data_IF_752025487169
#
_entry.id   IF_752025487169
#
_cell.length_a   1.000
_cell.length_b   1.000
_cell.length_c   1.000
_cell.angle_alpha   90.00
_cell.angle_beta   90.00
_cell.angle_gamma   90.00
#
_symmetry.space_group_name_H-M   'P 1'
#
loop_
_entity.id
_entity.type
_entity.pdbx_description
1 polymer ?
#
# COMPACT_ATOMS: atom_id res chain seq x y z
N UNK A 1 6.90 0.79 6.86
CA UNK A 1 7.24 1.81 8.43
C UNK A 1 9.44 1.70 7.70
N UNK A 2 9.59 0.72 7.86
CA UNK A 2 11.06 0.68 7.91
C UNK A 2 11.72 0.34 6.31
N UNK A 3 10.62 0.15 5.40
CA UNK A 3 11.05 -0.39 3.42
C UNK A 3 11.51 -2.01 3.76
N UNK A 4 11.01 -2.95 4.22
CA UNK A 4 11.44 -4.23 4.50
C UNK A 4 10.17 -4.77 3.77
N UNK A 5 10.73 -5.68 2.49
CA UNK A 5 10.04 -6.56 1.81
C UNK A 5 9.59 -7.88 1.90
N UNK A 6 8.86 -7.84 2.75
CA UNK A 6 8.03 -9.04 3.47
C UNK A 6 7.96 -10.45 2.17
N UNK A 7 8.46 -11.62 2.77
CA UNK A 7 8.59 -13.26 1.83
C UNK A 7 6.83 -13.39 2.10
N UNK A 8 6.09 -12.74 1.29
CA UNK A 8 4.74 -13.29 1.04
C UNK A 8 4.24 -14.71 0.84
N UNK A 9 5.15 -15.46 0.14
CA UNK A 9 5.11 -16.91 -1.06
C UNK A 9 4.88 -17.29 0.75
N UNK A 10 5.84 -17.29 1.56
CA UNK A 10 6.08 -17.84 3.02
C UNK A 10 4.84 -17.54 3.63
N UNK A 11 4.49 -16.48 3.99
CA UNK A 11 2.83 -16.40 4.54
C UNK A 11 2.26 -16.73 3.77
N UNK A 12 1.71 -16.59 2.83
CA UNK A 12 0.69 -17.35 1.83
C UNK A 12 0.80 -19.12 2.30
N UNK A 13 1.82 -19.61 1.79
CA UNK A 13 1.95 -20.95 2.33
C UNK A 13 1.62 -21.67 3.70
N UNK A 14 2.29 -20.83 4.83
CA UNK A 14 1.91 -20.68 6.13
C UNK A 14 0.25 -20.79 6.51
N UNK A 15 -0.47 -19.59 5.94
CA UNK A 15 -1.74 -19.35 6.35
C UNK A 15 -2.71 -20.59 5.62
N UNK A 16 -2.28 -21.27 4.16
CA UNK A 16 -3.30 -21.83 3.52
C UNK A 16 -2.97 -23.70 4.42
N UNK A 17 -1.97 -23.60 4.63
CA UNK A 17 -1.67 -24.94 5.37
C UNK A 17 -2.88 -25.11 6.32
N UNK A 18 -3.24 -23.55 7.17
CA UNK A 18 -4.36 -24.27 8.20
C UNK A 18 -5.74 -23.89 7.84
N UNK A 19 -5.87 -23.27 6.40
CA UNK A 19 -7.14 -22.92 5.92
C UNK A 19 -7.40 -21.44 5.90
N UNK A 20 -6.20 -20.88 6.73
CA UNK A 20 -6.54 -19.34 6.86
C UNK A 20 -6.63 -18.39 5.11
N UNK A 21 -7.26 -17.49 5.19
CA UNK A 21 -7.11 -16.24 4.05
C UNK A 21 -5.70 -15.61 4.39
N UNK A 22 -5.16 -15.11 3.69
CA UNK A 22 -3.96 -14.30 3.15
C UNK A 22 -3.82 -12.96 2.80
N UNK A 23 -4.58 -11.86 3.26
CA UNK A 23 -4.84 -10.35 3.14
C UNK A 23 -3.62 -9.49 2.92
N UNK A 24 -3.05 -9.09 2.01
CA UNK A 24 -1.85 -7.85 1.46
C UNK A 24 -2.57 -6.95 1.74
N UNK A 25 -2.11 -6.05 2.48
CA UNK A 25 -1.75 -4.66 2.80
C UNK A 25 -0.41 -4.09 1.42
N UNK A 26 -0.80 -3.72 0.43
CA UNK A 26 0.13 -3.45 -0.79
C UNK A 26 0.32 -1.62 -0.94
N UNK A 27 -0.37 -1.36 -0.12
CA UNK A 27 -0.14 0.62 -0.33
C UNK A 27 1.11 1.24 -0.24
N UNK A 28 2.46 0.35 -0.20
CA UNK A 28 3.46 1.03 0.58
C UNK A 28 4.37 0.28 -0.98
N UNK A 29 3.65 -1.14 -1.39
CA UNK A 29 4.28 -2.16 -2.71
C UNK A 29 4.07 -1.21 -3.82
N UNK A 30 3.07 -1.08 -4.40
CA UNK A 30 2.39 -0.77 -5.67
C UNK A 30 3.03 0.48 -6.62
N UNK A 31 3.65 1.41 -5.47
CA UNK A 31 4.27 2.65 -5.97
C UNK A 31 6.01 2.67 -6.36
N UNK A 32 6.73 1.31 -5.59
CA UNK A 32 8.25 1.47 -6.15
C UNK A 32 8.17 -0.43 -6.48
N UNK A 33 7.45 -1.00 -6.58
CA UNK A 33 7.64 -2.55 -7.52
C UNK A 33 6.81 -2.64 -8.34
N UNK A 34 6.89 -3.99 -8.78
CA UNK A 34 5.22 -4.78 -9.77
C UNK A 34 5.43 -5.86 -8.70
N UNK A 35 3.95 -5.61 -8.96
CA UNK A 35 2.78 -6.76 -8.36
C UNK A 35 2.66 -7.29 -8.91
N UNK A 36 2.54 -8.92 -8.79
CA UNK A 36 1.50 -9.72 -9.88
C UNK A 36 0.57 -10.37 -8.20
N UNK A 37 -0.36 -9.78 -7.75
CA UNK A 37 -1.11 -11.04 -7.34
C UNK A 37 -1.42 -12.33 -7.17
N UNK A 38 -1.17 -12.98 -8.63
CA UNK A 38 -1.20 -14.37 -8.89
C UNK A 38 -0.01 -14.89 -8.16
N UNK A 39 1.40 -14.46 -8.57
CA UNK A 39 2.52 -15.11 -8.43
C UNK A 39 2.56 -14.55 -6.75
N UNK A 40 2.20 -13.69 -6.21
CA UNK A 40 2.06 -13.61 -4.40
C UNK A 40 0.82 -14.71 -3.80
N UNK A 41 0.47 -15.08 -4.68
CA UNK A 41 -0.67 -16.24 -3.77
C UNK A 41 -1.35 -15.87 -2.80
N UNK A 42 -2.01 -14.63 -2.89
CA UNK A 42 -2.57 -14.24 -2.03
C UNK A 42 -4.02 -14.58 -2.17
N UNK A 43 -4.92 -14.05 -1.32
CA UNK A 43 -6.36 -14.35 -1.07
C UNK A 43 -7.10 -12.77 -1.87
N UNK A 44 -6.29 -11.84 -0.85
CA UNK A 44 -6.73 -11.12 -1.07
C UNK A 44 -5.51 -9.86 -0.92
N UNK A 45 -5.62 -8.18 -1.69
CA UNK A 45 -4.80 -7.45 -2.09
C UNK A 45 -5.26 -6.17 -1.84
N UNK A 46 -4.83 -4.95 -1.19
CA UNK A 46 -5.59 -3.80 -1.42
C UNK A 46 -4.33 -2.59 -1.13
N UNK A 47 -4.87 -1.33 -1.72
CA UNK A 47 -3.82 -0.61 -2.26
C UNK A 47 -4.84 0.65 -2.24
N UNK A 48 -4.19 1.86 -1.62
CA UNK A 48 -5.13 3.39 -1.80
C UNK A 48 -4.24 4.25 -2.76
N UNK A 49 -4.87 4.84 -3.95
CA UNK A 49 -4.63 5.47 -5.23
C UNK A 49 -3.65 6.69 -4.69
N UNK A 50 -3.79 7.67 -3.63
CA UNK A 50 -2.97 8.71 -3.19
C UNK A 50 -1.24 8.05 -2.80
N UNK A 51 -1.21 6.90 -2.88
CA UNK A 51 0.39 6.48 -2.66
C UNK A 51 0.64 6.28 -3.96
N UNK A 52 0.07 5.98 -4.98
CA UNK A 52 -0.26 5.65 -6.66
C UNK A 52 0.19 6.80 -7.56
N UNK A 53 0.52 8.00 -6.76
CA UNK A 53 0.52 9.80 -7.23
C UNK A 53 -0.79 9.84 -8.36
N UNK A 54 -1.71 8.70 -7.54
CA UNK A 54 -2.96 9.29 -8.01
C UNK A 54 -3.76 10.06 -7.16
N UNK A 55 -4.99 10.58 -6.78
CA UNK A 55 -6.04 11.18 -6.20
C UNK A 55 -6.54 10.13 -4.55
N UNK A 56 -6.83 11.18 -3.78
CA UNK A 56 -7.76 10.38 -2.59
C UNK A 56 -8.99 10.70 -2.83
N UNK A 57 -9.31 9.96 -2.01
CA UNK A 57 -10.96 8.97 -1.62
C UNK A 57 -11.65 7.86 -2.42
N UNK A 58 -9.90 7.43 -3.18
CA UNK A 58 -10.27 6.31 -3.92
C UNK A 58 -8.87 4.91 -3.31
N UNK A 59 -9.13 4.07 -3.34
CA UNK A 59 -8.35 2.46 -3.47
C UNK A 59 -9.25 1.65 -4.01
N UNK A 60 -8.22 0.51 -4.64
CA UNK A 60 -8.88 -1.15 -4.58
C UNK A 60 -8.58 -2.24 -3.73
N UNK A 61 -9.50 -2.82 -4.14
CA UNK A 61 -9.21 -4.12 -3.35
C UNK A 61 -9.00 -4.98 -4.69
N UNK A 62 -8.43 -5.98 -4.66
CA UNK A 62 -8.34 -6.83 -5.30
C UNK A 62 -8.47 -8.55 -4.85
N UNK A 63 -9.40 -9.76 -5.00
CA UNK A 63 -9.69 -10.77 -4.14
C UNK A 63 -9.57 -11.44 -5.12
N UNK A 64 -9.63 -13.36 -4.47
CA UNK A 64 -10.22 -14.28 -5.94
C UNK A 64 -11.59 -14.50 -5.78
N UNK A 65 -11.90 -14.33 -7.53
CA UNK A 65 -13.31 -14.54 -7.39
C UNK A 65 -14.33 -15.34 -6.76
N UNK A 66 -14.27 -16.61 -6.36
CA UNK A 66 -14.43 -17.56 -5.61
C UNK A 66 -14.94 -17.24 -4.37
N UNK A 67 -13.50 -16.16 -3.61
CA UNK A 67 -13.72 -15.67 -2.66
C UNK A 67 -15.04 -14.49 -2.37
N UNK A 68 -14.69 -13.78 -3.51
CA UNK A 68 -16.05 -12.92 -3.24
C UNK A 68 -17.46 -13.51 -3.26
N UNK A 69 -17.92 -14.63 -4.20
CA UNK A 69 -18.84 -15.18 -4.92
C UNK A 69 -19.58 -15.75 -3.45
N UNK A 70 -18.67 -15.85 -2.15
CA UNK A 70 -19.28 -16.78 -1.69
C UNK A 70 -19.41 -15.52 0.01
N UNK A 71 -18.96 -14.74 -0.38
CA UNK A 71 -18.85 -13.52 0.72
C UNK A 71 -20.60 -13.04 0.37
N UNK A 72 -21.00 -12.51 1.67
CA UNK A 72 -22.09 -11.04 1.86
C UNK A 72 -21.89 -10.20 1.59
N UNK A 73 -22.27 -8.98 0.80
CA UNK A 73 -22.09 -8.04 0.98
C UNK A 73 -21.81 -6.98 1.88
N UNK A 74 -21.23 -6.07 2.01
CA UNK A 74 -20.44 -5.41 2.78
C UNK A 74 -21.25 -4.19 3.50
N UNK A 75 -21.97 -3.54 2.86
CA UNK A 75 -22.59 -2.65 2.28
C UNK A 75 -23.78 -2.72 1.73
N UNK A 76 -25.36 -1.91 1.28
CA UNK A 76 -26.11 -1.84 0.78
C UNK A 76 -26.20 -0.28 0.38
N UNK A 77 -27.01 -0.05 -0.59
CA UNK A 77 -27.14 0.54 -1.58
C UNK A 77 -27.47 0.55 -3.01
N UNK A 78 -27.48 1.83 -3.98
CA UNK A 78 -27.93 1.92 -5.34
C UNK A 78 -26.88 0.63 -6.17
N UNK A 79 -27.06 0.15 -7.24
CA UNK A 79 -26.55 -0.74 -8.20
C UNK A 79 -26.07 -1.77 -7.88
N UNK A 80 -25.49 -2.31 -6.27
CA UNK A 80 -25.27 -3.45 -5.90
C UNK A 80 -26.39 -4.60 -5.85
N UNK A 81 -27.76 -4.17 -5.87
CA UNK A 81 -28.68 -5.17 -5.45
C UNK A 81 -29.17 -5.29 -7.01
N UNK A 82 -29.56 -7.32 -6.58
CA UNK A 82 -30.64 -7.75 -8.17
C UNK A 82 -31.93 -7.64 -7.96
N UNK A 83 -32.16 -7.85 -6.60
CA UNK A 83 -34.43 -8.19 -6.43
C UNK A 83 -34.29 -7.73 -5.49
N UNK A 84 -35.28 -6.98 -4.72
CA UNK A 84 -35.47 -6.78 -3.50
C UNK A 84 -37.15 -7.03 -3.22
N UNK A 85 -37.63 -7.99 -2.02
CA UNK A 85 -38.85 -7.90 -1.86
C UNK A 85 -39.27 -8.00 0.08
N UNK A 86 -40.26 -7.97 0.47
CA UNK A 86 -40.21 -7.47 1.95
C UNK A 86 -39.57 -9.29 2.51
N UNK A 87 -39.72 -10.13 1.82
CA UNK A 87 -39.31 -11.77 2.35
C UNK A 87 -37.46 -11.93 2.09
N UNK A 88 -37.36 -11.51 0.84
CA UNK A 88 -35.81 -11.90 0.31
C UNK A 88 -35.18 -10.47 -0.06
N UNK A 89 -33.80 -10.19 0.18
CA UNK A 89 -33.13 -9.60 -1.48
C UNK A 89 -32.02 -9.67 -1.62
N UNK A 90 -32.01 -10.06 -2.76
CA UNK A 90 -31.03 -10.73 -3.49
C UNK A 90 -29.86 -9.51 -4.24
N UNK A 91 -28.78 -9.98 -4.23
CA UNK A 91 -27.41 -8.84 -4.96
C UNK A 91 -26.77 -9.34 -6.06
N UNK A 92 -26.15 -7.88 -6.84
CA UNK A 92 -25.02 -8.48 -7.72
C UNK A 92 -24.37 -9.51 -7.93
N UNK A 93 -23.84 -9.91 -8.67
CA UNK A 93 -22.85 -10.79 -8.72
C UNK A 93 -21.02 -9.78 -8.79
N UNK A 94 -20.11 -10.26 -7.59
CA UNK A 94 -19.17 -9.62 -7.61
C UNK A 94 -18.38 -8.77 -9.06
N UNK A 95 -18.06 -7.95 -9.22
CA UNK A 95 -17.78 -6.69 -8.18
C UNK A 95 -18.34 -6.39 -7.60
N UNK A 96 -19.93 -5.32 -8.53
CA UNK A 96 -20.74 -4.85 -8.23
C UNK A 96 -21.45 -5.20 -6.58
N UNK A 97 -21.86 -6.25 -6.36
CA UNK A 97 -22.47 -6.81 -4.90
C UNK A 97 -20.94 -5.83 -4.08
N UNK A 98 -19.88 -5.56 -3.87
CA UNK A 98 -19.14 -4.65 -2.78
C UNK A 98 -19.28 -3.45 -3.39
N UNK A 99 -19.63 -2.45 -4.39
CA UNK A 99 -19.89 -1.47 -4.95
C UNK A 99 -21.28 -0.82 -4.23
N UNK A 100 -20.88 -0.40 -3.60
CA UNK A 100 -22.65 0.04 -3.38
C UNK A 100 -22.66 1.81 -3.58
N UNK A 101 -23.79 2.10 -4.52
CA UNK A 101 -24.05 3.91 -4.43
C UNK A 101 -23.52 3.84 -5.79
N UNK A 102 -23.54 5.34 -6.16
CA UNK A 102 -22.30 5.95 -7.30
C UNK A 102 -21.14 5.53 -6.66
N UNK A 103 -20.46 5.06 -8.08
CA UNK A 103 -19.12 5.13 -7.61
C UNK A 103 -18.08 6.02 -7.50
N UNK A 104 -16.88 6.62 -7.21
CA UNK A 104 -15.97 7.22 -6.96
C UNK A 104 -15.38 7.85 -8.68
N UNK A 105 -16.24 8.10 -9.34
CA UNK A 105 -16.02 8.18 -10.88
C UNK A 105 -15.00 9.29 -11.54
N UNK A 106 -14.52 10.36 -10.91
CA UNK A 106 -13.64 11.48 -11.15
C UNK A 106 -12.48 10.82 -10.53
N UNK A 107 -12.35 10.43 -9.31
CA UNK A 107 -11.28 9.87 -8.97
C UNK A 107 -10.80 8.09 -9.46
N UNK A 108 -11.55 7.76 -10.28
CA UNK A 108 -11.41 6.03 -11.13
C UNK A 108 -10.46 6.70 -12.33
N UNK A 109 -11.64 8.31 -12.98
CA UNK A 109 -10.69 8.24 -13.80
C UNK A 109 -8.94 8.76 -13.78
N UNK A 110 -9.05 9.72 -12.51
CA UNK A 110 -7.52 9.72 -12.32
C UNK A 110 -6.94 9.28 -11.91
N UNK A 111 -7.70 8.25 -11.22
CA UNK A 111 -6.09 6.84 -10.85
C UNK A 111 -5.88 6.44 -12.04
N UNK A 112 -6.59 6.22 -13.29
CA UNK A 112 -6.32 5.48 -14.53
C UNK A 112 -4.91 6.41 -15.01
N UNK A 113 -5.07 8.06 -14.93
CA UNK A 113 -4.14 8.82 -15.57
C UNK A 113 -3.03 8.39 -15.15
N UNK A 114 -3.15 8.21 -13.38
CA UNK A 114 -1.80 8.01 -12.30
C UNK A 114 -1.01 6.91 -12.70
N UNK A 115 -2.06 5.60 -12.74
CA UNK A 115 -1.42 4.68 -13.76
C UNK A 115 -0.42 4.56 -15.03
N UNK A 116 -1.03 5.30 -15.64
CA UNK A 116 -0.75 5.97 -17.15
C UNK A 116 1.01 6.47 -17.20
N UNK A 117 0.99 7.23 -16.09
CA UNK A 117 2.11 8.05 -16.13
C UNK A 117 3.16 7.03 -15.51
N UNK A 118 3.22 6.32 -14.46
CA UNK A 118 3.46 5.34 -13.83
C UNK A 118 4.71 4.00 -14.85
N UNK A 119 3.33 3.65 -15.48
CA UNK A 119 3.70 2.53 -16.67
C UNK A 119 4.73 3.02 -17.93
N UNK A 120 4.58 4.59 -17.99
CA UNK A 120 5.42 5.18 -19.05
C UNK A 120 6.91 5.35 -18.28
N UNK A 121 6.93 5.48 -17.02
CA UNK A 121 8.24 6.01 -16.44
C UNK A 121 9.13 3.99 -16.08
N UNK A 122 8.19 3.18 -15.79
CA UNK A 122 7.96 1.95 -15.45
C UNK A 122 8.68 1.80 -14.12
N UNK A 123 7.53 0.40 -13.62
CA UNK A 123 8.38 0.38 -12.10
C UNK A 123 9.60 -0.15 -12.13
N UNK A 124 10.14 -0.95 -12.96
CA UNK A 124 11.87 -1.60 -12.89
C UNK A 124 13.29 -0.25 -12.57
N UNK A 125 12.49 0.76 -13.50
CA UNK A 125 13.31 2.32 -13.40
C UNK A 125 13.03 2.92 -12.19
N UNK A 126 11.43 3.05 -11.79
CA UNK A 126 11.64 3.37 -10.30
C UNK A 126 12.27 3.08 -9.15
N UNK A 127 12.05 1.04 -9.40
CA UNK A 127 12.65 0.93 -8.45
C UNK A 127 14.07 0.94 -8.12
N UNK A 128 14.81 0.56 -9.45
CA UNK A 128 15.97 1.02 -9.22
C UNK A 128 16.83 2.15 -9.19
N UNK A 129 15.67 3.25 -9.51
CA UNK A 129 16.31 4.80 -8.77
C UNK A 129 16.49 5.06 -7.71
N UNK A 130 15.10 4.31 -6.92
CA UNK A 130 14.92 4.44 -5.48
C UNK A 130 15.82 3.29 -4.93
N UNK A 131 16.45 2.64 -4.67
CA UNK A 131 17.25 1.76 -4.67
C UNK A 131 18.45 2.41 -4.69
N UNK A 132 18.63 3.47 -5.71
CA UNK A 132 20.25 3.82 -5.80
C UNK A 132 19.96 4.83 -4.55
N UNK A 133 18.84 5.60 -4.60
CA UNK A 133 18.82 7.04 -3.22
C UNK A 133 19.05 6.44 -1.80
N UNK A 134 18.15 5.31 -1.64
CA UNK A 134 18.65 4.73 -0.36
C UNK A 134 19.87 4.14 -0.10
N UNK A 135 20.20 3.33 -1.05
CA UNK A 135 22.35 3.21 -0.65
C UNK A 135 22.72 4.24 -0.53
N UNK A 136 23.15 5.34 -1.53
CA UNK A 136 23.57 6.66 -0.93
C UNK A 136 23.39 7.76 0.18
N UNK A 137 21.70 8.10 0.72
CA UNK A 137 21.48 8.55 1.82
C UNK A 137 21.82 7.79 3.29
N UNK A 138 21.90 6.18 2.92
CA UNK A 138 22.12 5.38 4.16
C UNK A 138 23.32 5.14 4.72
N UNK A 139 24.35 5.24 3.59
CA UNK A 139 25.96 5.34 3.24
C UNK A 139 26.34 6.93 3.75
N UNK A 140 25.84 7.76 3.79
CA UNK A 140 25.92 9.24 3.95
C UNK A 140 25.60 9.40 5.85
N UNK A 141 24.15 8.33 6.12
CA UNK A 141 24.20 8.49 7.15
C UNK A 141 24.68 8.19 8.28
N UNK A 142 25.12 6.30 7.98
CA UNK A 142 26.23 5.81 8.75
C UNK A 142 27.72 6.20 9.21
N UNK A 143 27.78 7.10 8.14
CA UNK A 143 29.06 8.25 8.85
C UNK A 143 29.34 8.88 9.67
N UNK A 144 27.74 9.43 10.07
CA UNK A 144 27.28 10.72 11.61
C UNK A 144 27.24 9.24 12.22
N UNK A 145 28.23 9.68 13.75
CA UNK A 145 27.95 8.73 14.93
C UNK A 145 26.65 8.89 15.89
N UNK A 146 26.09 10.20 15.79
CA UNK A 146 24.95 10.64 16.15
C UNK A 146 23.34 9.58 15.41
N UNK A 147 23.60 9.41 14.55
CA UNK A 147 22.40 8.50 14.01
C UNK A 147 22.32 7.01 13.69
N UNK A 148 21.17 6.68 14.22
CA UNK A 148 20.67 5.37 14.36
C UNK A 148 20.09 5.11 12.89
N UNK A 149 20.42 3.97 12.10
CA UNK A 149 19.63 3.29 11.46
C UNK A 149 18.73 2.46 11.41
N UNK A 150 17.33 2.23 11.12
CA UNK A 150 16.61 1.20 11.38
C UNK A 150 16.09 0.55 9.60
N UNK A 151 15.77 -0.19 9.77
CA UNK A 151 15.00 -1.51 8.69
C UNK A 151 16.69 -1.94 7.89
N UNK A 152 16.39 -2.91 6.64
CA UNK A 152 17.15 -3.33 6.11
C UNK A 152 17.96 -2.40 5.32
N UNK A 153 18.90 -2.88 4.24
CA UNK A 153 19.91 -2.00 3.52
C UNK A 153 19.27 -2.07 2.44
N UNK A 154 18.80 -3.60 1.90
CA UNK A 154 17.87 -2.90 0.35
C UNK A 154 16.14 -2.52 0.85
N UNK A 155 16.28 -1.79 1.68
CA UNK A 155 14.48 -0.94 2.17
C UNK A 155 14.28 -0.29 0.77
N UNK A 156 12.72 -0.88 0.42
CA UNK A 156 12.28 -0.23 -0.42
C UNK A 156 11.64 1.23 -0.39
N UNK A 157 12.57 2.38 -1.28
CA UNK A 157 12.03 3.19 -1.39
C UNK A 157 11.95 4.47 0.18
N UNK A 158 12.34 3.94 1.55
CA UNK A 158 12.26 4.17 2.47
C UNK A 158 13.61 4.29 3.06
N UNK A 159 13.95 5.24 4.19
CA UNK A 159 14.93 5.18 4.67
C UNK A 159 14.61 5.71 6.35
N UNK A 160 14.98 4.98 7.60
CA UNK A 160 13.91 5.80 8.50
C UNK A 160 15.32 5.97 9.55
N UNK A 161 15.35 6.92 10.75
CA UNK A 161 16.56 6.94 11.51
C UNK A 161 16.39 7.61 12.66
N UNK A 162 17.02 8.13 13.42
CA UNK A 162 16.78 8.55 14.51
C UNK A 162 18.10 8.85 14.91
N UNK A 163 17.93 10.32 15.66
CA UNK A 163 19.41 11.30 15.84
C UNK A 163 19.42 10.98 17.03
N UNK A 164 20.61 10.71 18.00
CA UNK A 164 20.68 10.58 19.57
C UNK A 164 20.55 12.14 20.25
N UNK A 165 19.36 11.92 21.42
CA UNK A 165 19.02 13.05 22.26
C UNK A 165 18.49 14.20 21.63
N UNK A 166 17.81 14.00 20.17
CA UNK A 166 16.97 14.62 20.05
C UNK A 166 15.75 14.07 19.20
N UNK A 167 14.95 14.96 19.64
CA UNK A 167 13.37 14.85 19.33
C UNK A 167 13.14 14.52 17.85
N UNK A 168 12.26 13.49 17.44
CA UNK A 168 12.58 13.22 15.68
C UNK A 168 11.52 14.82 15.54
N UNK A 169 10.25 15.57 16.19
CA UNK A 169 9.95 16.16 15.75
C UNK A 169 10.96 17.57 15.37
N UNK A 170 11.67 17.73 16.34
CA UNK A 170 12.49 18.93 16.38
C UNK A 170 13.91 18.41 15.13
N UNK A 171 13.88 17.25 15.08
CA UNK A 171 15.44 16.91 13.61
C UNK A 171 14.26 17.38 12.17
N UNK A 172 12.63 17.23 12.11
CA UNK A 172 12.13 17.31 11.19
C UNK A 172 11.95 19.32 11.08
N UNK A 173 11.59 19.89 12.76
CA UNK A 173 11.48 21.24 12.18
C UNK A 173 13.11 21.73 11.33
N UNK A 174 14.55 21.22 12.19
CA UNK A 174 15.55 21.61 11.74
C UNK A 174 15.53 21.22 10.06
N UNK A 175 15.67 20.47 9.84
CA UNK A 175 15.94 19.76 8.05
C UNK A 175 14.68 20.54 7.56
N UNK A 176 13.46 20.86 7.88
CA UNK A 176 12.56 21.78 6.83
C UNK A 176 12.90 22.94 6.88
N UNK A 177 13.99 23.82 7.81
CA UNK A 177 14.30 25.28 7.95
C UNK A 177 15.50 24.63 6.65
N UNK A 178 16.38 23.84 6.60
CA UNK A 178 17.29 23.51 5.23
C UNK A 178 16.44 23.03 4.03
N UNK A 179 15.26 23.29 3.90
CA UNK A 179 14.90 22.59 2.79
C UNK A 179 14.48 21.18 2.41
N UNK A 180 14.91 20.41 3.85
CA UNK A 180 14.96 19.14 3.30
C UNK A 180 13.81 18.39 4.62
N UNK A 181 12.63 17.68 3.43
CA UNK A 181 11.38 17.07 3.90
C UNK A 181 11.46 16.05 4.38
N UNK A 182 11.65 15.83 5.87
CA UNK A 182 10.86 14.71 6.49
C UNK A 182 9.69 13.80 6.82
N UNK A 183 9.26 12.79 7.04
CA UNK A 183 8.09 12.65 8.15
C UNK A 183 8.64 12.03 9.53
N UNK A 184 8.05 12.63 10.65
CA UNK A 184 8.86 12.78 11.68
C UNK A 184 7.11 11.82 12.44
N UNK A 185 7.43 10.84 13.31
CA UNK A 185 6.22 10.31 14.22
C UNK A 185 6.28 8.64 14.14
N UNK A 186 4.95 8.13 14.36
CA UNK A 186 4.81 7.12 14.50
C UNK A 186 4.69 6.02 13.22
N UNK A 187 4.17 6.95 11.89
CA UNK A 187 4.28 5.99 10.96
C UNK A 187 3.69 5.25 10.52
N UNK A 188 2.52 4.71 11.24
CA UNK A 188 1.06 4.27 11.28
C UNK A 188 1.34 2.87 12.32
N UNK A 189 2.94 2.50 12.91
CA UNK A 189 3.28 1.97 13.60
C UNK A 189 3.95 2.18 14.85
N UNK A 190 2.95 2.83 16.01
CA UNK A 190 3.10 3.18 16.99
C UNK A 190 3.71 2.26 18.35
N UNK A 191 3.40 0.83 18.29
CA UNK A 191 4.49 -0.03 18.94
C UNK A 191 5.66 -0.66 18.34
N UNK A 192 6.14 0.69 17.37
CA UNK A 192 7.78 -0.12 16.80
C UNK A 192 8.44 1.12 17.47
#
# INVERSE_FOLDING_TARGET
VLGSVLGVKRAAKAAHAVGAKLMLDGCQAVPHMAVDVAALDCDFYVFSAHKLYGPTGIGALWARYQILEAMPPWHGGGAMIDRVSFELTTYAPPPARFEAGTPAIVEVIALAAAIDYVEAIGLDAIHAHEQALVRETRDALRRMNSVRLFGPDDAAGIVSFEVEGVHPHDVGTILDEEGVAIRAGHHCAQLM
#
